data_IF_861580490254
#
_entry.id   IF_861580490254
#
_cell.length_a   1.000
_cell.length_b   1.000
_cell.length_c   1.000
_cell.angle_alpha   90.00
_cell.angle_beta   90.00
_cell.angle_gamma   90.00
#
_symmetry.space_group_name_H-M   'P 1'
#
loop_
_entity.id
_entity.type
_entity.pdbx_description
1 polymer ?
#
# COMPACT_ATOMS: atom_id res chain seq x y z
N UNK A 1 42.62 -38.06 2.08
CA UNK A 1 41.32 -36.91 2.20
C UNK A 1 41.47 -35.89 1.31
N UNK A 2 41.26 -35.79 0.31
CA UNK A 2 40.92 -34.72 -0.47
C UNK A 2 39.74 -33.56 -0.56
N UNK A 3 39.51 -32.45 -0.12
CA UNK A 3 38.70 -31.53 0.04
C UNK A 3 37.53 -31.29 -1.63
N UNK A 4 36.40 -31.92 -1.15
CA UNK A 4 35.54 -31.95 -2.51
C UNK A 4 35.33 -30.25 -2.61
N UNK A 5 35.15 -30.21 -4.42
CA UNK A 5 35.63 -29.06 -4.78
C UNK A 5 34.28 -27.86 -4.63
N UNK A 6 34.01 -26.53 -4.20
CA UNK A 6 32.76 -25.69 -4.83
C UNK A 6 32.58 -25.39 -5.87
N UNK A 7 31.98 -26.30 -6.42
CA UNK A 7 31.16 -25.89 -7.80
C UNK A 7 30.87 -24.49 -7.89
N UNK A 8 31.81 -23.38 -8.44
CA UNK A 8 31.46 -21.78 -8.52
C UNK A 8 30.22 -22.07 -10.41
N UNK A 9 29.26 -22.20 -9.90
CA UNK A 9 28.21 -21.51 -10.71
C UNK A 9 28.91 -20.43 -11.26
N UNK A 10 29.88 -20.33 -12.21
CA UNK A 10 29.77 -19.63 -13.20
C UNK A 10 28.98 -19.52 -14.05
N UNK A 11 28.48 -18.33 -14.22
CA UNK A 11 26.92 -17.47 -15.09
C UNK A 11 27.60 -17.93 -16.26
N UNK A 12 27.44 -19.32 -17.12
CA UNK A 12 27.51 -19.78 -18.51
C UNK A 12 27.56 -18.52 -18.92
N UNK A 13 28.50 -18.01 -20.25
CA UNK A 13 28.28 -17.19 -20.92
C UNK A 13 27.01 -16.90 -21.87
N UNK A 14 26.31 -15.75 -21.90
CA UNK A 14 24.93 -16.12 -22.85
C UNK A 14 25.23 -16.27 -23.97
N UNK A 15 24.75 -17.45 -24.21
CA UNK A 15 24.92 -18.11 -25.49
C UNK A 15 24.70 -17.33 -26.67
N UNK A 16 26.02 -16.74 -27.41
CA UNK A 16 25.97 -15.58 -28.24
C UNK A 16 25.26 -15.87 -29.21
N UNK A 17 25.04 -17.35 -29.90
CA UNK A 17 24.09 -18.29 -30.50
C UNK A 17 22.83 -17.71 -30.88
N UNK A 18 22.40 -18.12 -29.27
CA UNK A 18 20.70 -17.68 -29.04
C UNK A 18 20.32 -16.29 -29.07
N UNK A 19 21.37 -15.21 -28.98
CA UNK A 19 20.62 -13.87 -29.12
C UNK A 19 20.57 -13.53 -30.74
N UNK A 20 21.88 -14.17 -31.71
CA UNK A 20 21.68 -13.89 -33.26
C UNK A 20 20.28 -14.79 -33.69
N UNK A 21 20.45 -15.71 -33.11
CA UNK A 21 19.02 -16.68 -33.59
C UNK A 21 18.16 -15.96 -33.10
N UNK A 22 17.14 -14.97 -31.95
CA UNK A 22 16.56 -14.53 -31.78
C UNK A 22 16.64 -13.09 -32.45
N UNK A 23 17.11 -12.64 -32.73
CA UNK A 23 17.51 -11.35 -34.03
C UNK A 23 16.93 -11.95 -35.34
N UNK A 24 17.82 -13.32 -36.07
CA UNK A 24 17.16 -13.31 -37.10
C UNK A 24 16.10 -13.68 -37.22
N UNK A 25 15.23 -14.49 -35.93
CA UNK A 25 13.95 -14.63 -36.50
C UNK A 25 12.89 -13.43 -36.56
N UNK A 26 13.24 -12.29 -35.26
CA UNK A 26 12.26 -11.27 -35.48
C UNK A 26 12.65 -10.40 -36.69
N UNK A 27 13.84 -10.69 -37.60
CA UNK A 27 13.99 -9.86 -38.61
C UNK A 27 13.01 -10.80 -39.93
N UNK A 28 13.67 -11.93 -39.99
CA UNK A 28 12.69 -12.76 -40.51
C UNK A 28 10.90 -12.52 -40.34
N UNK A 29 10.24 -12.47 -38.76
CA UNK A 29 9.37 -11.86 -38.83
C UNK A 29 8.52 -10.75 -39.09
N UNK A 30 9.25 -9.51 -39.15
CA UNK A 30 9.42 -8.13 -39.90
C UNK A 30 9.33 -8.59 -41.55
N UNK A 31 9.77 -9.12 -42.24
CA UNK A 31 10.15 -9.47 -43.77
C UNK A 31 8.74 -10.54 -43.95
N UNK A 32 8.37 -11.10 -43.34
CA UNK A 32 7.06 -11.77 -43.76
C UNK A 32 6.06 -10.52 -43.39
N UNK A 33 6.20 -9.79 -42.27
CA UNK A 33 4.64 -8.49 -42.00
C UNK A 33 4.67 -8.35 -43.44
N UNK A 34 6.13 -7.01 -43.47
CA UNK A 34 6.13 -6.60 -45.19
C UNK A 34 5.55 -7.07 -46.38
N UNK A 35 5.85 -8.62 -46.60
CA UNK A 35 5.33 -9.38 -47.77
C UNK A 35 4.00 -9.14 -47.25
N UNK A 36 3.41 -9.68 -46.27
CA UNK A 36 1.65 -9.76 -45.82
C UNK A 36 0.96 -8.82 -46.46
N UNK A 37 1.90 -7.36 -45.97
CA UNK A 37 0.83 -5.91 -46.31
C UNK A 37 1.15 -5.46 -47.74
N UNK A 38 2.15 -5.93 -48.21
CA UNK A 38 2.25 -5.44 -49.87
C UNK A 38 0.79 -6.49 -50.62
N UNK A 39 0.67 -7.77 -50.05
CA UNK A 39 -0.30 -8.37 -50.83
C UNK A 39 -1.74 -7.98 -50.14
N UNK A 40 -2.02 -7.88 -49.02
CA UNK A 40 -2.83 -6.77 -48.73
C UNK A 40 -2.89 -5.29 -49.26
N UNK A 41 -2.40 -4.72 -49.50
CA UNK A 41 -2.45 -3.70 -50.20
C UNK A 41 -2.81 -2.16 -49.08
N UNK A 42 -2.45 -2.71 -47.74
CA UNK A 42 -2.63 -2.02 -46.84
C UNK A 42 -1.68 -0.99 -46.44
N UNK A 43 -1.27 0.02 -45.57
CA UNK A 43 -0.23 0.92 -45.09
C UNK A 43 0.10 -0.36 -43.68
N UNK A 44 2.09 -0.31 -43.64
CA UNK A 44 2.74 -0.90 -43.20
C UNK A 44 2.50 -0.36 -41.43
N UNK A 45 2.13 0.63 -41.53
CA UNK A 45 2.29 1.19 -40.02
C UNK A 45 0.53 0.54 -39.39
N UNK A 46 -0.19 0.56 -40.11
CA UNK A 46 -1.53 0.03 -39.85
C UNK A 46 -1.90 -1.14 -39.60
N UNK A 47 -0.97 -2.65 -40.40
CA UNK A 47 -0.81 -3.60 -40.22
C UNK A 47 -0.27 -3.71 -39.23
N UNK A 48 1.12 -2.52 -38.56
CA UNK A 48 1.93 -2.77 -37.45
C UNK A 48 0.79 -2.78 -36.06
N UNK A 49 0.17 -1.79 -36.00
CA UNK A 49 -1.07 -1.61 -34.57
C UNK A 49 -1.88 -2.44 -35.02
N UNK A 50 -2.29 -3.05 -35.79
CA UNK A 50 -3.22 -4.76 -35.10
C UNK A 50 -2.07 -5.18 -35.14
N UNK A 51 -1.49 -5.70 -35.44
CA UNK A 51 -0.13 -6.84 -34.86
C UNK A 51 0.22 -6.60 -33.30
N UNK A 52 0.33 -5.56 -33.13
CA UNK A 52 0.96 -4.59 -31.67
C UNK A 52 -0.31 -4.83 -31.11
N UNK A 53 -1.83 -4.81 -31.45
CA UNK A 53 -2.76 -5.08 -31.03
C UNK A 53 -3.17 -6.46 -30.53
N UNK A 54 -2.89 -7.62 -31.51
CA UNK A 54 -3.16 -8.95 -31.38
C UNK A 54 -2.41 -9.21 -30.03
N UNK A 55 -0.86 -8.39 -30.24
CA UNK A 55 0.12 -9.03 -29.23
C UNK A 55 -0.24 -8.45 -27.79
N UNK A 56 -0.71 -7.25 -27.82
CA UNK A 56 -1.52 -6.88 -26.47
C UNK A 56 -2.15 -7.88 -25.76
N UNK A 57 -3.59 -8.10 -26.52
CA UNK A 57 -4.03 -8.95 -26.55
C UNK A 57 -3.96 -10.29 -26.30
N UNK A 58 -2.71 -10.99 -26.95
CA UNK A 58 -1.62 -11.71 -26.20
C UNK A 58 -1.28 -11.95 -25.47
N UNK A 59 -0.57 -11.10 -24.77
CA UNK A 59 0.33 -10.92 -23.88
C UNK A 59 -0.83 -10.63 -22.47
N UNK A 60 -1.54 -9.48 -22.22
CA UNK A 60 -2.96 -9.11 -21.97
C UNK A 60 -4.26 -10.36 -21.80
N UNK A 61 -4.33 -10.99 -22.51
CA UNK A 61 -5.30 -11.70 -23.11
C UNK A 61 -5.41 -12.66 -21.71
N UNK A 62 -5.39 -12.77 -20.72
CA UNK A 62 -5.85 -13.86 -19.51
C UNK A 62 -7.04 -14.25 -20.10
N UNK A 63 -7.13 -15.40 -20.75
CA UNK A 63 -8.38 -16.34 -20.74
C UNK A 63 -9.98 -15.87 -21.01
N UNK A 64 -9.67 -15.29 -21.98
CA UNK A 64 -11.09 -15.09 -22.98
C UNK A 64 -11.71 -16.51 -23.23
N UNK A 65 -11.19 -17.22 -23.04
CA UNK A 65 -11.47 -18.93 -23.21
C UNK A 65 -12.23 -19.21 -22.30
N UNK A 66 -13.53 -18.97 -22.29
CA UNK A 66 -14.57 -19.62 -21.54
C UNK A 66 -15.15 -20.18 -20.61
N UNK A 67 -14.38 -19.53 -19.45
CA UNK A 67 -14.51 -19.88 -18.09
C UNK A 67 -16.01 -19.09 -18.19
N UNK A 68 -17.35 -19.05 -18.23
CA UNK A 68 -18.25 -18.44 -17.46
C UNK A 68 -18.11 -17.75 -16.18
N UNK A 69 -17.82 -16.73 -15.97
CA UNK A 69 -17.65 -15.98 -14.79
C UNK A 69 -18.67 -16.40 -13.79
N UNK A 70 -18.70 -17.66 -13.26
CA UNK A 70 -19.32 -17.69 -12.21
C UNK A 70 -19.40 -16.86 -10.99
N UNK A 71 -20.31 -15.98 -10.29
CA UNK A 71 -19.94 -14.65 -9.92
C UNK A 71 -19.25 -14.81 -8.48
N UNK A 72 -18.85 -16.03 -8.23
CA UNK A 72 -18.00 -16.54 -7.12
C UNK A 72 -16.57 -15.89 -7.09
N UNK A 73 -15.78 -16.19 -8.43
CA UNK A 73 -14.90 -16.21 -8.83
C UNK A 73 -13.93 -14.96 -9.54
N UNK A 74 -14.63 -13.94 -9.60
CA UNK A 74 -14.24 -12.22 -9.94
C UNK A 74 -13.27 -12.02 -9.09
N UNK A 75 -13.38 -12.60 -7.54
CA UNK A 75 -12.21 -12.01 -6.71
C UNK A 75 -10.86 -12.41 -6.44
N UNK A 76 -10.75 -13.72 -7.12
CA UNK A 76 -9.26 -14.12 -7.75
C UNK A 76 -9.18 -13.63 -9.04
N UNK A 77 -9.91 -13.67 -9.77
CA UNK A 77 -9.24 -13.25 -10.98
C UNK A 77 -9.38 -11.63 -11.24
N UNK A 78 -10.00 -10.66 -10.36
CA UNK A 78 -9.24 -9.60 -9.92
C UNK A 78 -7.44 -9.33 -9.38
N UNK A 79 -7.48 -10.23 -8.02
CA UNK A 79 -6.11 -10.51 -7.11
C UNK A 79 -4.99 -10.85 -8.43
N UNK A 80 -5.60 -11.78 -9.59
CA UNK A 80 -4.48 -11.96 -10.71
C UNK A 80 -4.26 -11.30 -11.36
N UNK A 81 -4.78 -10.30 -11.77
CA UNK A 81 -4.93 -9.15 -12.34
C UNK A 81 -3.76 -8.04 -11.39
N UNK A 82 -3.89 -8.07 -10.70
CA UNK A 82 -3.56 -7.12 -9.94
C UNK A 82 -1.99 -7.84 -8.98
N UNK A 83 -1.95 -8.05 -9.29
CA UNK A 83 -0.65 -9.36 -9.07
C UNK A 83 0.70 -9.12 -10.21
N UNK A 84 -0.19 -9.16 -11.13
CA UNK A 84 0.62 -8.85 -12.43
C UNK A 84 0.96 -8.04 -12.88
N UNK A 85 0.52 -6.89 -12.50
CA UNK A 85 0.60 -5.28 -12.35
C UNK A 85 1.47 -5.03 -11.25
N UNK A 86 1.44 -5.83 -10.50
CA UNK A 86 3.03 -5.78 -9.43
C UNK A 86 3.60 -6.44 -9.97
N UNK A 87 4.05 -7.16 -10.37
CA UNK A 87 5.00 -8.12 -11.42
C UNK A 87 5.63 -7.24 -12.37
N UNK A 88 5.00 -6.42 -12.92
CA UNK A 88 5.03 -5.70 -13.86
C UNK A 88 5.78 -4.22 -13.96
N UNK A 89 5.64 -3.72 -12.36
CA UNK A 89 6.18 -2.90 -12.06
C UNK A 89 7.58 -2.96 -11.16
N UNK A 90 7.98 -4.39 -10.98
CA UNK A 90 8.99 -4.85 -10.32
C UNK A 90 10.18 -4.78 -11.85
N UNK A 91 9.71 -5.65 -12.68
CA UNK A 91 10.10 -5.84 -14.00
C UNK A 91 10.83 -4.28 -14.53
N UNK A 92 9.56 -3.01 -14.32
CA UNK A 92 10.56 -1.81 -14.80
C UNK A 92 11.30 -1.08 -13.74
N UNK A 93 11.38 -1.72 -12.32
CA UNK A 93 12.43 -1.30 -11.53
C UNK A 93 14.01 -1.89 -11.77
N UNK A 94 13.61 -3.12 -12.38
CA UNK A 94 15.01 -3.55 -12.75
C UNK A 94 15.58 -2.82 -13.84
N UNK A 95 14.58 -2.60 -15.07
CA UNK A 95 14.98 -2.33 -16.54
C UNK A 95 15.61 -0.62 -16.37
N UNK A 96 14.56 0.44 -15.21
CA UNK A 96 14.93 1.44 -15.48
C UNK A 96 14.91 2.28 -14.20
N UNK A 97 15.28 1.24 -13.01
CA UNK A 97 15.99 1.71 -11.50
C UNK A 97 14.20 3.02 -10.95
N UNK A 98 13.17 2.63 -11.69
CA UNK A 98 12.21 3.41 -11.31
C UNK A 98 11.19 2.63 -10.28
N UNK A 99 10.69 3.29 -9.02
CA UNK A 99 9.98 2.72 -8.14
C UNK A 99 8.72 3.51 -7.68
N UNK A 100 7.68 2.51 -7.92
CA UNK A 100 6.69 2.79 -7.97
C UNK A 100 5.49 1.94 -7.11
N UNK A 101 4.03 2.40 -6.47
CA UNK A 101 3.58 1.68 -6.13
C UNK A 101 2.00 2.36 -6.35
N UNK A 102 1.22 0.84 -6.70
CA UNK A 102 -0.67 1.62 -6.26
C UNK A 102 -0.98 0.69 -5.14
N UNK A 103 -2.12 1.29 -4.91
CA UNK A 103 -3.56 1.01 -3.95
C UNK A 103 -4.61 0.72 -4.28
N UNK A 104 -5.26 -0.30 -4.52
CA UNK A 104 -6.67 -0.54 -4.92
C UNK A 104 -7.61 -1.05 -3.64
N UNK A 105 -8.96 -0.46 -3.23
CA UNK A 105 -9.73 -0.67 -1.92
C UNK A 105 -10.91 -1.01 -2.93
N UNK A 106 -12.07 -2.01 -2.14
CA UNK A 106 -12.62 -2.51 -3.06
C UNK A 106 -14.09 -1.86 -1.68
N UNK A 107 -14.56 -0.11 -2.18
CA UNK A 107 -15.37 0.16 -1.36
C UNK A 107 -17.13 -0.66 -0.81
N UNK A 108 -16.81 -1.55 -1.59
CA UNK A 108 -18.32 -2.83 -1.18
C UNK A 108 -18.07 -3.56 -0.36
N UNK A 109 -16.74 -3.73 -0.05
CA UNK A 109 -16.51 -5.03 1.42
C UNK A 109 -16.00 -4.45 2.01
N UNK A 110 -16.05 -3.80 3.26
CA UNK A 110 -16.07 -3.79 4.51
C UNK A 110 -14.78 -4.16 5.23
N UNK A 111 -14.53 -5.76 4.85
CA UNK A 111 -13.35 -6.95 5.26
C UNK A 111 -12.46 -6.38 4.73
N UNK A 112 -12.30 -6.18 3.35
CA UNK A 112 -11.22 -5.97 2.10
C UNK A 112 -10.37 -5.00 3.28
N UNK A 113 -9.18 -5.27 3.17
CA UNK A 113 -7.56 -4.56 3.25
C UNK A 113 -7.14 -4.20 2.25
N UNK A 114 -7.65 -3.89 1.26
CA UNK A 114 -7.31 -3.49 -0.04
C UNK A 114 -5.88 -4.24 -0.34
N UNK A 115 -5.45 -3.93 -1.76
CA UNK A 115 -4.15 -4.57 -2.67
C UNK A 115 -3.16 -3.67 -2.83
N UNK A 116 -2.06 -3.81 -2.21
CA UNK A 116 -0.89 -2.88 -2.14
C UNK A 116 -0.01 -3.56 -3.22
N UNK A 117 0.24 -3.06 -4.31
CA UNK A 117 1.01 -4.02 -5.16
C UNK A 117 2.11 -2.37 -5.33
N UNK A 118 2.95 -3.15 -6.49
CA UNK A 118 3.92 -2.72 -7.49
C UNK A 118 5.65 -3.04 -6.40
N UNK A 119 6.69 -1.91 -6.66
CA UNK A 119 8.07 -1.95 -6.47
C UNK A 119 8.11 -2.70 -4.76
N UNK A 120 8.98 -3.31 -4.51
CA UNK A 120 9.28 -3.99 -2.79
C UNK A 120 9.51 -2.21 -2.15
N UNK A 121 10.20 -1.73 -2.57
CA UNK A 121 10.57 -0.65 -1.73
C UNK A 121 9.34 0.31 -2.04
N UNK A 122 8.49 0.67 -2.66
CA UNK A 122 7.56 1.48 -2.72
C UNK A 122 6.16 0.67 -1.92
N UNK A 123 6.29 -0.50 -1.64
CA UNK A 123 5.41 -0.53 -0.69
C UNK A 123 5.81 -0.50 0.54
N UNK A 124 6.71 -0.67 0.54
CA UNK A 124 8.15 -0.57 2.14
C UNK A 124 7.59 0.91 2.85
N UNK A 125 7.77 1.83 1.13
CA UNK A 125 7.32 3.12 1.76
C UNK A 125 6.09 3.89 2.42
N UNK A 126 4.99 2.90 1.50
CA UNK A 126 3.87 3.39 1.69
C UNK A 126 3.45 2.56 2.98
N UNK A 127 4.04 0.86 3.56
CA UNK A 127 4.23 0.89 4.93
C UNK A 127 4.30 1.27 6.37
N UNK A 128 5.17 2.03 6.06
CA UNK A 128 5.97 2.41 6.62
C UNK A 128 5.89 3.89 7.33
N UNK A 129 5.36 4.71 6.25
CA UNK A 129 4.96 5.89 6.56
C UNK A 129 3.76 6.66 7.69
N UNK A 130 3.48 7.31 7.84
CA UNK A 130 2.57 7.49 9.04
C UNK A 130 1.17 8.02 8.18
N UNK A 131 -0.01 7.55 8.85
CA UNK A 131 -0.99 7.50 8.14
C UNK A 131 -1.52 6.57 6.83
N UNK A 132 -0.33 6.16 6.64
CA UNK A 132 -0.52 5.15 5.31
C UNK A 132 -0.78 3.27 5.73
N UNK A 133 -0.25 2.54 5.03
CA UNK A 133 -0.47 1.01 5.12
C UNK A 133 -2.10 0.77 5.36
N UNK A 134 -2.39 0.17 6.52
CA UNK A 134 -3.49 -0.41 6.31
C UNK A 134 -4.57 0.38 7.03
N UNK A 135 -3.88 1.31 7.85
CA UNK A 135 -4.85 2.97 7.99
C UNK A 135 -5.25 3.80 6.98
N UNK A 136 -3.97 4.05 5.90
CA UNK A 136 -4.75 4.91 5.06
C UNK A 136 -5.49 4.35 3.56
N UNK A 137 -5.10 2.78 3.79
CA UNK A 137 -6.48 1.78 2.93
C UNK A 137 -7.44 1.94 3.61
N UNK A 138 -7.93 1.46 5.02
CA UNK A 138 -8.94 2.18 5.34
C UNK A 138 -9.79 3.42 5.35
N UNK A 139 -9.00 4.48 5.53
CA UNK A 139 -9.41 5.94 5.50
C UNK A 139 -9.60 5.96 3.62
N UNK A 140 -9.04 5.44 2.82
CA UNK A 140 -9.28 5.61 1.51
C UNK A 140 -10.50 5.35 1.24
N UNK A 141 -10.71 3.99 1.97
CA UNK A 141 -12.14 3.17 1.85
C UNK A 141 -13.34 3.63 1.99
N UNK A 142 -12.81 4.21 3.22
CA UNK A 142 -14.23 5.01 3.50
C UNK A 142 -14.51 6.51 2.86
N UNK A 143 -13.06 7.20 2.67
CA UNK A 143 -13.35 8.37 1.47
C UNK A 143 -14.41 7.63 0.68
N UNK A 144 -13.88 6.75 -0.64
CA UNK A 144 -14.61 6.23 -1.53
C UNK A 144 -15.87 5.99 -1.53
N UNK A 145 -16.17 5.33 -0.33
CA UNK A 145 -17.90 4.79 0.22
C UNK A 145 -18.71 6.01 0.48
N UNK A 146 -18.06 7.15 0.84
CA UNK A 146 -18.62 8.48 1.03
C UNK A 146 -19.04 9.35 -0.67
N UNK A 147 -18.17 8.73 -1.64
CA UNK A 147 -18.22 9.58 -2.79
C UNK A 147 -19.86 9.21 -3.30
N UNK A 148 -20.59 9.78 -3.60
CA UNK A 148 -21.98 9.72 -4.34
C UNK A 148 -21.74 8.87 -5.74
N UNK A 149 -22.08 7.55 -5.93
CA UNK A 149 -22.32 6.61 -7.12
C UNK A 149 -22.11 7.42 -8.46
N UNK A 150 -21.63 7.78 -9.31
CA UNK A 150 -21.66 8.34 -10.39
C UNK A 150 -23.21 8.09 -10.96
N UNK A 151 -24.10 8.80 -10.94
CA UNK A 151 -25.38 8.31 -11.28
C UNK A 151 -25.51 7.79 -12.67
N UNK A 152 -25.22 6.29 -12.64
CA UNK A 152 -24.91 5.32 -13.91
C UNK A 152 -25.90 5.96 -15.05
N UNK A 153 -25.57 6.66 -16.09
CA UNK A 153 -26.04 7.32 -17.13
C UNK A 153 -26.72 6.16 -17.83
N UNK A 154 -28.07 6.20 -17.24
CA UNK A 154 -29.34 5.89 -17.76
C UNK A 154 -29.31 6.02 -19.36
N UNK A 155 -28.65 5.86 -20.28
CA UNK A 155 -28.95 6.48 -21.95
C UNK A 155 -30.61 6.33 -22.03
N UNK A 156 -31.29 7.22 -22.18
CA UNK A 156 -32.73 6.55 -22.74
C UNK A 156 -33.88 7.32 -22.03
N UNK A 157 -33.75 8.61 -22.11
CA UNK A 157 -34.90 9.20 -21.90
C UNK A 157 -34.74 10.55 -22.36
N UNK A 158 -35.10 11.27 -24.03
CA UNK A 158 -34.94 12.78 -24.37
C UNK A 158 -36.74 13.24 -23.71
N UNK A 159 -35.88 14.39 -23.58
CA UNK A 159 -36.96 15.43 -23.28
C UNK A 159 -37.56 15.55 -21.28
N UNK A 160 -37.50 16.75 -20.96
CA UNK A 160 -37.13 18.19 -21.24
C UNK A 160 -36.63 18.97 -19.74
N UNK A 161 -36.01 20.21 -20.25
CA UNK A 161 -35.58 21.52 -19.49
C UNK A 161 -36.29 21.59 -18.07
N UNK A 162 -35.39 21.40 -17.55
CA UNK A 162 -35.94 22.53 -16.41
C UNK A 162 -34.30 22.80 -15.55
N UNK A 163 -34.05 24.03 -15.85
CA UNK A 163 -33.26 24.45 -15.18
C UNK A 163 -32.30 24.19 -13.33
N UNK A 164 -31.83 23.01 -13.07
CA UNK A 164 -30.79 23.27 -11.62
C UNK A 164 -29.59 23.90 -12.02
N UNK A 165 -29.66 25.02 -11.26
CA UNK A 165 -27.81 25.77 -11.02
C UNK A 165 -27.37 24.66 -10.26
N UNK A 166 -26.36 23.63 -10.56
CA UNK A 166 -25.46 22.65 -10.38
C UNK A 166 -24.22 23.47 -9.84
N UNK A 167 -24.00 24.19 -8.42
CA UNK A 167 -22.89 24.69 -7.62
C UNK A 167 -21.61 23.53 -7.92
N UNK A 168 -20.69 24.21 -7.87
CA UNK A 168 -19.25 23.52 -8.18
C UNK A 168 -19.28 22.78 -6.85
N UNK A 169 -19.25 21.02 -7.13
CA UNK A 169 -19.12 20.21 -5.76
C UNK A 169 -17.43 20.01 -5.92
N UNK A 170 -16.53 21.07 -4.99
CA UNK A 170 -15.29 21.13 -5.24
C UNK A 170 -14.91 19.55 -4.48
N UNK A 171 -14.03 18.51 -4.47
CA UNK A 171 -13.39 17.79 -3.06
C UNK A 171 -12.63 18.74 -2.43
N UNK A 172 -12.69 17.99 -1.23
CA UNK A 172 -11.43 19.30 -0.66
C UNK A 172 -10.26 18.98 -1.04
N UNK A 173 -9.66 19.88 -1.68
CA UNK A 173 -8.16 20.13 -2.01
C UNK A 173 -7.82 20.63 -0.84
N UNK A 174 -6.78 20.08 -0.25
CA UNK A 174 -5.98 20.60 0.76
C UNK A 174 -4.86 19.40 0.83
N UNK A 175 -4.00 19.62 -0.38
CA UNK A 175 -2.80 19.59 -0.32
C UNK A 175 -1.69 20.73 -0.56
N UNK A 176 -1.65 21.62 0.30
CA UNK A 176 -0.01 22.46 -0.22
C UNK A 176 0.60 22.10 0.89
N UNK A 177 1.67 22.29 0.46
CA UNK A 177 2.80 22.32 1.64
C UNK A 177 2.82 23.31 1.99
N UNK A 178 3.51 23.19 3.39
CA UNK A 178 4.41 24.57 4.38
C UNK A 178 3.07 25.50 4.55
N UNK A 179 2.34 25.53 5.93
CA UNK A 179 2.98 26.28 6.28
C UNK A 179 1.80 27.33 7.02
N UNK A 180 0.82 26.88 7.74
CA UNK A 180 -0.42 27.13 9.07
C UNK A 180 -1.04 25.76 9.43
N UNK A 181 -0.55 25.32 10.22
CA UNK A 181 -1.33 24.88 11.36
C UNK A 181 -2.18 25.31 12.73
N UNK A 182 -3.30 25.68 11.64
CA UNK A 182 -4.02 26.07 13.01
C UNK A 182 -5.86 26.89 12.24
N UNK A 183 -6.54 26.04 11.76
CA UNK A 183 -8.07 25.78 11.82
C UNK A 183 -8.49 24.61 11.50
N UNK A 184 -9.90 24.15 12.15
CA UNK A 184 -10.70 23.22 11.46
C UNK A 184 -10.36 22.11 12.10
N UNK A 185 -10.55 21.78 13.77
CA UNK A 185 -10.97 20.55 14.51
C UNK A 185 -11.90 20.07 14.40
N UNK A 186 -12.61 19.53 13.44
CA UNK A 186 -13.86 18.94 13.90
C UNK A 186 -14.14 17.48 14.45
N UNK A 187 -14.93 17.78 15.43
CA UNK A 187 -15.15 17.24 16.70
C UNK A 187 -14.86 15.82 16.48
N UNK A 188 -13.79 15.08 17.05
CA UNK A 188 -13.06 13.70 17.32
C UNK A 188 -13.27 13.40 18.47
N UNK A 189 -13.69 12.59 18.73
CA UNK A 189 -14.32 11.43 19.99
C UNK A 189 -13.66 11.94 21.18
N UNK A 190 -14.12 11.72 22.21
CA UNK A 190 -13.36 12.77 23.24
C UNK A 190 -12.26 11.49 23.36
N UNK A 191 -12.42 10.51 23.19
CA UNK A 191 -11.63 8.57 23.60
C UNK A 191 -10.41 8.93 22.90
N UNK A 192 -10.19 9.71 21.51
CA UNK A 192 -9.01 10.04 20.59
C UNK A 192 -8.28 10.89 21.18
N UNK A 193 -8.97 12.18 22.37
CA UNK A 193 -7.80 13.12 22.37
C UNK A 193 -7.01 12.62 23.56
N UNK A 194 -7.23 11.29 24.22
CA UNK A 194 -6.73 11.04 25.25
C UNK A 194 -5.03 10.04 24.54
N UNK A 195 -5.37 9.15 23.29
CA UNK A 195 -4.35 8.55 22.63
C UNK A 195 -3.51 9.23 22.10
N UNK A 196 -3.99 10.74 21.18
CA UNK A 196 -3.13 11.46 20.78
C UNK A 196 -2.19 12.58 21.78
N UNK A 197 -2.82 12.41 22.90
CA UNK A 197 -1.98 13.32 23.47
C UNK A 197 -0.16 12.43 24.21
N UNK A 198 -0.77 11.19 24.23
CA UNK A 198 0.53 9.84 24.52
C UNK A 198 1.23 10.09 23.23
N UNK A 199 0.65 9.70 22.01
CA UNK A 199 1.01 9.73 20.55
C UNK A 199 1.87 10.81 20.30
N UNK A 200 1.53 11.98 20.73
CA UNK A 200 2.12 13.36 20.22
C UNK A 200 3.17 13.77 21.74
N UNK A 201 2.77 13.48 22.30
CA UNK A 201 3.97 13.67 23.58
C UNK A 201 5.18 12.80 23.68
N UNK A 202 4.58 11.28 22.74
CA UNK A 202 6.17 10.43 22.76
C UNK A 202 6.54 10.73 21.51
N UNK A 203 5.99 11.07 20.41
CA UNK A 203 6.80 11.96 19.19
C UNK A 203 7.77 12.83 19.48
N UNK A 204 7.35 14.05 20.42
CA UNK A 204 8.11 14.98 21.03
C UNK A 204 9.50 14.10 21.64
N UNK A 205 9.03 13.85 22.76
CA UNK A 205 10.40 13.10 23.94
C UNK A 205 11.10 12.51 22.80
N UNK A 206 11.14 11.71 21.54
CA UNK A 206 11.45 10.96 20.67
C UNK A 206 12.59 11.70 20.11
N UNK A 207 11.94 12.77 19.45
CA UNK A 207 12.33 13.83 18.63
C UNK A 207 13.50 14.33 18.80
N UNK A 208 13.06 15.20 20.47
CA UNK A 208 13.90 15.80 20.62
C UNK A 208 15.18 14.68 21.68
N UNK A 209 14.88 14.23 22.22
CA UNK A 209 16.27 13.21 22.85
C UNK A 209 16.95 12.20 21.64
N UNK A 210 16.38 11.73 20.39
CA UNK A 210 17.21 11.20 19.37
C UNK A 210 17.19 10.03 19.85
N UNK A 211 16.57 9.11 20.87
CA UNK A 211 16.08 7.85 21.37
C UNK A 211 15.21 7.38 20.85
N UNK A 212 14.71 5.87 20.36
CA UNK A 212 13.54 5.33 19.80
C UNK A 212 12.60 4.61 20.93
N UNK A 213 12.88 4.51 21.92
CA UNK A 213 12.80 3.99 22.51
C UNK A 213 12.29 4.90 24.22
N UNK A 214 12.46 6.26 24.38
CA UNK A 214 12.25 7.49 25.23
C UNK A 214 11.48 7.74 25.31
N UNK A 215 10.44 7.42 27.02
CA UNK A 215 8.79 7.72 27.48
C UNK A 215 9.57 8.59 28.30
N UNK A 216 8.40 9.32 28.79
CA UNK A 216 8.08 10.53 30.18
C UNK A 216 7.47 9.31 30.98
N UNK A 217 7.72 9.24 32.38
CA UNK A 217 6.73 9.25 33.59
C UNK A 217 5.72 10.37 33.75
N UNK A 218 4.39 10.55 33.26
CA UNK A 218 3.88 11.92 33.25
C UNK A 218 3.81 12.67 34.96
N UNK A 219 3.94 12.04 35.99
CA UNK A 219 3.88 12.10 37.59
C UNK A 219 5.37 12.68 37.87
N UNK A 220 6.65 12.30 36.86
CA UNK A 220 7.70 12.76 36.94
C UNK A 220 8.71 12.93 36.04
N UNK A 221 8.06 14.55 35.41
CA UNK A 221 8.71 14.62 34.31
C UNK A 221 10.60 15.08 34.33
N UNK A 222 11.11 14.76 35.98
CA UNK A 222 12.60 15.31 36.20
C UNK A 222 13.21 13.58 35.69
N UNK A 223 12.46 12.75 35.42
CA UNK A 223 12.52 11.57 35.02
C UNK A 223 13.62 11.47 33.44
N UNK A 224 12.59 12.94 32.76
CA UNK A 224 13.47 13.34 31.37
C UNK A 224 15.11 13.38 31.23
N UNK A 225 15.77 13.82 32.28
CA UNK A 225 16.70 13.96 32.32
C UNK A 225 18.28 13.10 32.11
N UNK A 226 17.38 11.69 32.41
CA UNK A 226 18.31 10.40 32.13
C UNK A 226 18.43 10.53 30.19
N UNK A 227 17.64 11.10 29.99
CA UNK A 227 17.59 11.34 28.29
C UNK A 227 17.84 12.43 27.67
N UNK A 228 18.47 13.34 28.53
CA UNK A 228 19.38 14.67 28.72
C UNK A 228 19.09 16.15 28.34
N UNK A 229 16.88 15.79 28.13
CA UNK A 229 15.58 16.89 28.22
C UNK A 229 15.41 17.15 28.80
N UNK A 230 14.59 18.56 28.84
CA UNK A 230 13.70 18.83 29.72
C UNK A 230 12.39 19.47 28.76
N UNK A 231 11.32 19.24 30.13
CA UNK A 231 9.94 20.15 29.31
C UNK A 231 9.97 21.00 29.56
N UNK A 232 9.79 21.60 28.89
CA UNK A 232 9.55 23.65 28.41
C UNK A 232 8.09 24.14 28.42
N UNK A 233 7.53 25.28 29.25
CA UNK A 233 6.20 25.68 28.49
C UNK A 233 5.24 24.87 29.29
N UNK A 234 5.29 23.62 30.13
CA UNK A 234 3.92 23.15 30.71
C UNK A 234 3.47 23.88 31.25
N UNK A 235 2.21 24.16 31.04
CA UNK A 235 1.40 24.93 31.85
C UNK A 235 0.73 24.50 33.69
N UNK A 236 0.99 25.93 34.44
CA UNK A 236 0.75 25.84 35.95
C UNK A 236 -0.61 25.35 36.49
N UNK A 237 -1.26 25.05 35.41
CA UNK A 237 -3.00 25.35 35.83
C UNK A 237 -3.08 23.73 35.37
N UNK A 238 -2.23 23.11 34.88
CA UNK A 238 -2.47 21.67 34.59
C UNK A 238 -1.51 20.45 35.45
N UNK A 239 -2.16 20.05 36.46
CA UNK A 239 -1.53 18.78 37.01
C UNK A 239 -0.57 17.86 36.46
N UNK A 240 0.97 17.46 36.86
CA UNK A 240 1.58 16.44 36.48
C UNK A 240 1.06 14.83 36.77
N UNK A 241 0.15 14.70 36.06
CA UNK A 241 -0.74 13.59 36.11
C UNK A 241 -0.80 12.88 34.99
N UNK A 242 -1.35 11.73 34.71
CA UNK A 242 -1.62 10.70 33.43
C UNK A 242 -3.05 11.60 32.94
N UNK A 243 -2.68 11.35 31.57
CA UNK A 243 -3.94 11.65 30.28
C UNK A 243 -5.22 11.64 30.93
N UNK A 244 -5.38 9.93 31.12
CA UNK A 244 -6.60 9.49 31.61
C UNK A 244 -7.44 9.56 33.17
N UNK A 245 -6.23 10.85 33.94
CA UNK A 245 -7.04 11.38 35.20
C UNK A 245 -6.94 12.81 35.25
N UNK A 246 -6.47 13.21 33.71
CA UNK A 246 -6.98 14.99 33.00
C UNK A 246 -8.64 15.21 32.75
N UNK A 247 -8.63 15.96 32.59
CA UNK A 247 -10.26 16.29 32.33
C UNK A 247 -9.66 16.40 30.54
N UNK A 248 -11.01 16.13 29.81
CA UNK A 248 -10.77 16.33 28.12
C UNK A 248 -10.26 17.44 27.66
N UNK A 249 -10.68 18.92 28.59
CA UNK A 249 -10.14 20.11 28.00
C UNK A 249 -8.56 20.57 28.23
N UNK A 250 -8.34 20.11 29.68
CA UNK A 250 -7.11 19.59 29.59
C UNK A 250 -5.72 19.23 28.81
N UNK A 251 -6.50 17.82 28.60
CA UNK A 251 -5.91 17.16 27.64
C UNK A 251 -5.91 18.08 26.20
N UNK A 252 -6.74 18.35 25.44
CA UNK A 252 -6.64 19.28 24.47
C UNK A 252 -5.58 20.76 24.78
N UNK A 253 -5.74 21.40 25.94
CA UNK A 253 -4.85 21.98 26.33
C UNK A 253 -3.00 21.51 26.05
N UNK A 254 -2.93 20.50 26.76
CA UNK A 254 -1.81 19.79 25.80
C UNK A 254 -1.36 19.75 24.54
N UNK A 255 -2.36 19.20 23.67
CA UNK A 255 -1.83 18.88 22.69
C UNK A 255 -1.90 19.98 21.72
N UNK A 256 -2.72 21.63 22.42
CA UNK A 256 -2.58 22.56 21.63
C UNK A 256 -2.05 23.48 21.97
N UNK A 257 -0.94 23.15 22.88
CA UNK A 257 0.46 23.54 23.34
C UNK A 257 2.08 22.67 22.55
N UNK A 258 1.61 21.58 22.55
CA UNK A 258 2.20 20.73 21.80
C UNK A 258 2.62 21.06 20.16
N UNK A 259 1.44 21.46 19.74
CA UNK A 259 1.09 21.76 18.52
C UNK A 259 1.74 22.95 18.30
N UNK A 260 1.28 24.29 18.93
CA UNK A 260 2.08 25.39 18.82
C UNK A 260 3.16 25.79 19.27
N UNK A 261 4.38 24.33 19.64
CA UNK A 261 5.09 24.88 20.59
C UNK A 261 5.23 25.78 21.74
N UNK A 262 4.51 25.75 22.33
CA UNK A 262 4.29 26.57 23.57
C UNK A 262 4.72 25.73 24.52
N UNK A 263 4.43 24.13 24.53
CA UNK A 263 5.01 23.17 25.33
C UNK A 263 6.23 22.46 24.17
N UNK A 264 7.40 22.56 24.56
CA UNK A 264 8.27 22.05 23.58
C UNK A 264 9.84 20.85 24.83
N UNK A 265 10.49 20.01 24.20
CA UNK A 265 11.14 19.64 24.48
C UNK A 265 12.78 20.38 24.27
N UNK A 266 13.57 20.91 25.49
CA UNK A 266 15.26 21.38 25.05
C UNK A 266 16.19 20.51 26.10
N UNK A 267 17.12 20.09 25.07
CA UNK A 267 18.56 19.51 25.10
C UNK A 267 19.24 20.08 26.42
N UNK A 268 19.02 19.79 27.89
CA UNK A 268 19.97 19.80 28.61
C UNK A 268 21.61 20.35 28.19
N UNK A 269 22.00 19.44 27.37
CA UNK A 269 23.31 20.37 26.84
C UNK A 269 23.71 21.26 26.12
N UNK A 270 22.27 21.98 25.78
CA UNK A 270 22.77 23.31 24.91
C UNK A 270 22.92 24.61 25.63
N UNK A 271 22.35 24.02 27.05
CA UNK A 271 22.06 25.23 28.05
C UNK A 271 23.29 25.90 28.61
N UNK A 272 24.16 24.65 29.00
CA UNK A 272 25.03 25.26 29.55
C UNK A 272 26.66 26.09 28.73
N UNK A 273 26.03 25.80 27.30
CA UNK A 273 27.52 26.67 26.79
C UNK A 273 27.18 28.01 26.38
N UNK A 274 26.13 28.74 27.03
CA UNK A 274 25.57 29.73 26.93
C UNK A 274 25.95 30.66 28.32
N UNK A 275 26.54 30.35 28.82
CA UNK A 275 26.65 30.98 30.13
C UNK A 275 28.38 31.09 31.37
N UNK A 276 29.41 30.91 30.12
CA UNK A 276 30.49 31.17 30.65
C UNK A 276 31.13 32.04 29.54
N UNK A 277 30.78 33.20 29.69
CA UNK A 277 31.92 34.56 29.61
C UNK A 277 31.60 35.73 30.50
N UNK A 278 31.97 35.17 31.76
CA UNK A 278 33.06 36.75 32.47
C UNK A 278 33.38 36.34 33.35
N UNK A 279 34.87 34.97 33.58
CA UNK A 279 35.71 35.52 34.96
C UNK A 279 36.68 34.80 34.98
N UNK A 280 37.35 35.67 35.62
CA UNK A 280 38.97 35.85 35.20
C UNK A 280 39.95 35.27 35.76
N UNK A 281 41.34 34.78 35.23
CA UNK A 281 41.75 33.89 36.16
C UNK A 281 42.42 33.74 37.35
N UNK A 282 43.35 32.86 38.36
CA UNK A 282 44.17 32.75 38.94
C UNK A 282 44.50 31.54 38.80
N UNK A 283 45.56 30.91 39.61
CA UNK A 283 46.87 30.11 38.90
C UNK A 283 46.56 28.68 39.31
N UNK A 284 46.86 27.93 38.70
CA UNK A 284 47.62 26.12 38.99
C UNK A 284 47.91 25.91 40.35
N UNK A 285 47.20 24.51 40.63
CA UNK A 285 47.79 23.87 41.71
C UNK A 285 48.01 22.38 41.11
N UNK A 286 48.86 21.60 41.12
CA UNK A 286 49.11 20.38 40.90
C UNK A 286 48.84 19.51 41.72
N UNK A 287 47.96 18.21 41.81
CA UNK A 287 48.05 17.31 42.74
C UNK A 287 47.12 16.16 41.96
N UNK A 288 47.90 14.78 42.24
CA UNK A 288 47.78 13.84 41.74
C UNK A 288 46.56 12.51 42.61
N UNK A 289 45.81 11.52 42.00
CA UNK A 289 45.39 10.63 42.46
C UNK A 289 44.23 10.30 42.02
N UNK A 290 43.64 9.20 41.22
CA UNK A 290 43.60 7.59 41.22
C UNK A 290 42.75 7.05 42.19
N UNK A 291 41.77 6.19 41.33
CA UNK A 291 40.55 5.48 41.87
C UNK A 291 39.54 5.16 40.70
N UNK A 292 39.59 3.63 40.22
CA UNK A 292 39.41 2.59 40.60
C UNK A 292 37.91 2.84 40.96
N UNK A 293 37.10 2.48 40.07
CA UNK A 293 36.09 1.70 40.12
C UNK A 293 35.32 0.93 39.22
N UNK A 294 35.30 -0.48 39.05
CA UNK A 294 34.51 -1.10 38.36
C UNK A 294 33.04 -0.95 39.05
N UNK A 295 31.95 -1.21 38.01
CA UNK A 295 30.66 -1.58 37.85
C UNK A 295 30.17 -2.31 36.89
N UNK A 296 30.38 -3.62 36.62
CA UNK A 296 29.89 -4.02 35.84
C UNK A 296 28.33 -4.09 36.52
N UNK A 297 27.13 -3.86 35.15
CA UNK A 297 25.84 -3.88 35.07
C UNK A 297 25.31 -4.76 34.08
N UNK A 298 25.91 -6.22 34.49
CA UNK A 298 25.10 -7.44 33.90
C UNK A 298 23.12 -7.51 34.53
N UNK A 299 22.60 -7.33 33.54
CA UNK A 299 21.01 -7.07 33.75
C UNK A 299 20.53 -8.31 32.76
N UNK A 300 20.78 -9.30 32.85
CA UNK A 300 20.09 -10.38 32.15
C UNK A 300 18.89 -10.37 32.21
N UNK A 301 17.53 -10.20 31.64
CA UNK A 301 16.09 -10.29 31.98
C UNK A 301 15.81 -11.68 31.07
N UNK A 302 15.17 -12.04 32.06
CA UNK A 302 14.72 -13.42 31.89
C UNK A 302 12.89 -13.31 31.65
N UNK A 303 12.66 -13.75 30.42
CA UNK A 303 11.44 -13.83 30.01
C UNK A 303 10.90 -15.04 30.11
N UNK A 304 10.28 -15.85 32.06
CA UNK A 304 9.52 -16.21 31.58
C UNK A 304 7.78 -16.24 32.27
N UNK A 305 7.19 -15.77 31.12
CA UNK A 305 5.82 -15.65 31.36
C UNK A 305 4.95 -16.43 31.32
N UNK A 306 4.49 -17.43 32.22
CA UNK A 306 3.49 -18.72 32.23
C UNK A 306 2.19 -18.33 31.13
N UNK A 307 2.19 -19.54 31.02
CA UNK A 307 0.37 -19.84 30.12
C UNK A 307 -0.51 -19.90 31.24
N UNK A 308 -1.40 -19.18 31.37
CA UNK A 308 -2.61 -19.38 31.83
C UNK A 308 -3.67 -19.79 30.55
N UNK A 309 -4.14 -21.11 30.94
CA UNK A 309 -5.30 -21.82 30.03
C UNK A 309 -6.33 -21.62 30.97
N UNK A 310 -7.43 -20.86 30.10
CA UNK A 310 -8.75 -20.98 29.86
C UNK A 310 -9.60 -21.57 29.09
N UNK A 311 -9.68 -22.87 29.08
CA UNK A 311 -11.14 -23.66 28.41
C UNK A 311 -12.28 -22.62 29.56
N UNK A 312 -13.23 -22.30 28.32
CA UNK A 312 -14.64 -22.25 28.66
C UNK A 312 -15.29 -22.56 27.50
N UNK A 313 -15.48 -24.52 27.43
CA UNK A 313 -16.39 -24.94 26.73
C UNK A 313 -18.13 -23.74 26.72
N UNK A 314 -18.81 -23.56 25.62
CA UNK A 314 -20.20 -23.74 25.43
C UNK A 314 -20.45 -24.26 24.32
N UNK A 315 -21.58 -25.68 24.52
CA UNK A 315 -21.72 -26.27 23.10
C UNK A 315 -23.00 -25.54 22.21
N UNK A 316 -22.64 -26.16 20.93
CA UNK A 316 -23.93 -26.16 19.87
C UNK A 316 -24.98 -27.06 20.11
N UNK A 317 -26.12 -26.68 19.96
CA UNK A 317 -27.03 -27.13 20.05
C UNK A 317 -27.76 -27.52 17.98
N UNK A 318 -27.92 -29.12 17.81
CA UNK A 318 -28.43 -29.12 16.70
C UNK A 318 -29.44 -28.54 16.13
N UNK A 319 -29.04 -28.51 14.78
CA UNK A 319 -30.57 -28.99 13.82
C UNK A 319 -31.97 -29.30 13.95
N UNK A 320 -32.30 -28.67 13.47
CA UNK A 320 -33.69 -28.94 13.35
C UNK A 320 -34.07 -28.23 11.67
N UNK A 321 -35.02 -29.46 11.13
CA UNK A 321 -35.38 -29.21 9.66
C UNK A 321 -36.54 -28.28 9.72
N UNK A 322 -36.99 -27.22 8.40
CA UNK A 322 -37.92 -26.96 7.97
C UNK A 322 -38.01 -27.32 6.32
N UNK A 323 -39.21 -27.94 5.57
CA UNK A 323 -38.87 -28.48 4.54
C UNK A 323 -40.38 -27.03 3.79
N UNK A 324 -41.02 -27.60 2.21
CA UNK A 324 -41.90 -27.38 2.01
C UNK A 324 -41.46 -25.74 1.26
N UNK A 325 -41.66 -25.48 0.14
CA UNK A 325 -42.39 -25.69 -1.20
C UNK A 325 -41.77 -26.10 -2.72
N UNK A 326 -42.90 -26.63 -3.41
CA UNK A 326 -42.45 -26.85 -4.80
C UNK A 326 -42.55 -25.96 -5.63
N UNK A 327 -41.97 -25.86 -7.15
CA UNK A 327 -42.40 -25.56 -8.30
C UNK A 327 -41.41 -24.21 -9.11
N UNK A 328 -41.56 -24.17 -10.91
CA UNK A 328 -41.66 -25.32 -11.61
C UNK A 328 -40.58 -26.02 -12.29
N UNK A 329 -40.67 -27.01 -12.93
CA UNK A 329 -39.65 -27.94 -13.71
C UNK A 329 -39.29 -26.86 -15.08
N UNK A 330 -38.27 -26.71 -15.26
CA UNK A 330 -38.19 -25.76 -17.02
C UNK A 330 -37.07 -26.93 -17.79
N UNK A 331 -37.70 -28.03 -18.13
CA UNK A 331 -36.78 -28.64 -18.89
C UNK A 331 -36.39 -28.55 -19.97
N UNK A 332 -35.15 -28.25 -20.56
CA UNK A 332 -34.36 -27.44 -21.34
C UNK A 332 -33.96 -28.71 -22.38
N UNK A 333 -34.85 -29.20 -23.53
CA UNK A 333 -34.39 -29.46 -24.55
C UNK A 333 -32.72 -29.49 -25.04
N UNK A 334 -32.17 -30.26 -25.08
CA UNK A 334 -30.99 -30.66 -26.28
C UNK A 334 -31.23 -30.63 -27.44
N UNK A 335 -30.38 -29.34 -28.48
CA UNK A 335 -30.61 -29.04 -29.78
C UNK A 335 -29.52 -29.93 -30.13
N UNK A 336 -29.78 -31.44 -30.93
CA UNK A 336 -28.14 -32.17 -31.75
C UNK A 336 -27.45 -31.41 -32.62
N UNK A 337 -26.38 -31.42 -32.47
CA UNK A 337 -25.90 -30.96 -33.33
C UNK A 337 -25.03 -32.27 -34.42
N UNK A 338 -26.54 -32.72 -35.64
CA UNK A 338 -25.86 -33.54 -36.85
C UNK A 338 -26.47 -32.78 -37.67
N UNK A 339 -25.47 -32.35 -38.80
CA UNK A 339 -25.70 -31.82 -39.77
C UNK A 339 -24.31 -32.09 -40.46
N UNK A 340 -24.14 -32.57 -41.31
CA UNK A 340 -23.34 -33.24 -42.18
C UNK A 340 -23.68 -32.59 -43.33
N UNK A 341 -22.89 -32.00 -44.62
CA UNK A 341 -22.70 -31.41 -45.81
C UNK A 341 -21.73 -31.64 -46.01
N UNK A 342 -21.62 -33.03 -46.57
CA UNK A 342 -20.45 -33.46 -47.87
C UNK A 342 -21.01 -32.19 -48.93
N UNK A 343 -19.57 -31.71 -49.58
CA UNK A 343 -19.12 -31.43 -50.71
C UNK A 343 -18.11 -32.68 -51.47
N UNK A 344 -19.16 -33.13 -51.96
CA UNK A 344 -18.51 -34.42 -53.39
C UNK A 344 -18.36 -33.77 -54.53
N UNK A 345 -17.08 -34.03 -54.86
CA UNK A 345 -16.53 -33.60 -56.35
C UNK A 345 -17.43 -33.10 -57.07
N UNK A 346 -16.51 -32.64 -57.50
CA UNK A 346 -17.36 -32.11 -59.46
C UNK A 346 -15.65 -31.82 -60.42
N UNK A 347 -15.56 -32.99 -60.92
CA UNK A 347 -14.44 -33.00 -62.21
C UNK A 347 -14.87 -32.74 -63.26
N UNK A 348 -14.38 -31.62 -64.03
CA UNK A 348 -14.52 -31.29 -65.72
C UNK A 348 -13.24 -30.46 -65.96
N UNK A 349 -12.46 -31.15 -66.48
CA UNK A 349 -12.54 -32.19 -67.89
C UNK A 349 -13.69 -31.08 -68.99
N UNK A 350 -12.39 -30.03 -69.55
CA UNK A 350 -12.89 -29.51 -70.91
C UNK A 350 -11.86 -29.54 -71.66
N UNK A 351 -11.01 -30.19 -72.35
CA UNK A 351 -10.61 -30.08 -73.69
C UNK A 351 -11.46 -29.58 -74.58
N UNK A 352 -11.46 -29.09 -75.50
CA UNK A 352 -11.84 -28.62 -76.53
C UNK A 352 -10.88 -27.89 -77.33
N UNK A 353 -10.51 -27.86 -78.92
CA UNK A 353 -9.90 -27.33 -80.37
C UNK A 353 -10.06 -25.84 -80.35
N UNK A 354 -9.55 -25.41 -81.11
CA UNK A 354 -9.64 -24.65 -81.94
C UNK A 354 -8.79 -22.90 -82.18
N UNK A 355 -8.05 -22.94 -82.62
CA UNK A 355 -7.74 -22.01 -83.71
C UNK A 355 -6.04 -21.54 -83.28
#
# INVERSE_FOLDING_TARGET
MTPSGSGQNTPEPEDGLFLERLQTLYEKSLSDLRTFVQREGRSFDHVRELVDEMHCKHLFGLTNDDVPISSGNNHHYIQNIMARISKLFESLERVAGLQSFFLVVNPYNSSDQGFLGGTVKGRDFWQGHRNCGAAGAQAFQLFTSYAPAPASSSSGGTGETSNATAGPFYPPTNVEVAGNVNAAMKKTPAMNVKSEVYSSMRAAIRAASGVRNAEMKWTNHSNLDAYNIRIVGWPEDIPKANPSALNTAQNRRILDGLASGAIFFESIQSSQNMTTSSEVPPPETTGLAQGDDLDVFEGTIDFSGGGDQNEVGRQLPDSQANRITAGPNLTFIPVDPQGESSRKRRREESDINDT
#
